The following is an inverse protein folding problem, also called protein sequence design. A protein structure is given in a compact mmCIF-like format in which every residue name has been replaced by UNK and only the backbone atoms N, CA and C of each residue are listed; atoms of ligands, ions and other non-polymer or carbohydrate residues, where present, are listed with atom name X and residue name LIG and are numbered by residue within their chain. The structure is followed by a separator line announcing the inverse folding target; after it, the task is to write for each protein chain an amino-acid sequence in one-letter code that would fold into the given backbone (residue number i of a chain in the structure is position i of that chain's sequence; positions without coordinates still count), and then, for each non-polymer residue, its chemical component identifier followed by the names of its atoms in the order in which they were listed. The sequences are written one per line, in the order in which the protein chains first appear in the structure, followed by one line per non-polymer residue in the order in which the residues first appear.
data_IF_251103027575
#
_entry.id   IF_251103027575
#
_cell.length_a   1.000
_cell.length_b   1.000
_cell.length_c   1.000
_cell.angle_alpha   90.00
_cell.angle_beta   90.00
_cell.angle_gamma   90.00
#
_symmetry.space_group_name_H-M   'P 1'
#
loop_
_entity.id
_entity.type
_entity.pdbx_description
1 polymer ?
#
# COMPACT_ATOMS: atom_id res chain seq x y z
N UNK A 1 51.76 7.24 15.51
CA UNK A 1 51.62 5.73 15.27
C UNK A 1 50.75 5.12 15.45
N UNK A 2 49.55 4.66 14.77
CA UNK A 2 48.18 3.97 15.13
C UNK A 2 48.33 2.54 15.36
N UNK A 3 48.73 1.73 16.51
CA UNK A 3 48.53 0.74 16.60
C UNK A 3 47.32 -0.20 15.28
N UNK A 4 47.69 -1.18 14.49
CA UNK A 4 46.78 -1.89 14.02
C UNK A 4 45.92 -2.64 14.80
N UNK A 5 46.00 -3.15 16.03
CA UNK A 5 44.89 -3.24 16.83
C UNK A 5 43.79 -2.36 16.72
N UNK A 6 44.00 -0.83 16.51
CA UNK A 6 42.92 0.21 17.41
C UNK A 6 42.29 -0.05 16.01
N UNK A 7 42.74 -0.15 14.19
CA UNK A 7 41.83 -0.03 13.09
C UNK A 7 40.90 -1.18 13.38
N UNK A 8 41.38 -2.49 13.47
CA UNK A 8 40.49 -3.64 13.56
C UNK A 8 39.93 -3.41 14.48
N UNK A 9 39.79 -3.03 15.26
CA UNK A 9 39.08 -2.68 16.97
C UNK A 9 37.73 -1.62 16.30
N UNK A 10 37.93 -0.63 15.47
CA UNK A 10 36.91 0.70 14.93
C UNK A 10 36.16 -0.52 14.32
N UNK A 11 36.99 -0.92 12.92
CA UNK A 11 35.89 -1.94 12.11
C UNK A 11 34.44 -2.75 12.54
N UNK A 12 35.24 -3.67 13.79
CA UNK A 12 34.26 -4.40 14.41
C UNK A 12 33.33 -3.51 15.42
N UNK A 13 33.21 -2.43 15.56
CA UNK A 13 32.35 -1.40 16.17
C UNK A 13 31.75 -0.98 15.49
N UNK A 14 32.04 -0.56 14.61
CA UNK A 14 31.52 0.14 13.42
C UNK A 14 30.06 -0.87 12.48
N UNK A 15 30.61 -2.07 12.49
CA UNK A 15 30.30 -3.38 11.43
C UNK A 15 28.64 -3.88 12.87
N UNK A 16 29.03 -3.91 13.93
CA UNK A 16 27.91 -4.34 14.85
C UNK A 16 27.58 -3.02 14.98
N UNK A 17 27.49 -1.92 14.88
CA UNK A 17 26.71 -0.84 14.65
C UNK A 17 25.59 -0.75 13.71
N UNK A 18 26.00 -1.08 12.79
CA UNK A 18 25.48 -1.29 10.92
C UNK A 18 24.26 -2.80 11.44
N UNK A 19 24.23 -3.34 12.09
CA UNK A 19 23.48 -4.39 12.72
C UNK A 19 22.25 -4.35 13.45
N UNK A 20 22.29 -3.23 14.44
CA UNK A 20 21.25 -2.38 14.77
C UNK A 20 20.64 -1.59 14.16
N UNK A 21 20.79 -0.86 12.78
CA UNK A 21 20.22 -0.35 12.30
C UNK A 21 19.57 -0.92 11.35
N UNK A 22 18.62 -2.10 11.30
CA UNK A 22 17.77 -2.72 10.69
C UNK A 22 16.22 -1.77 10.35
N UNK A 23 16.18 -1.10 9.46
CA UNK A 23 15.60 -0.25 9.12
C UNK A 23 13.96 -1.10 8.86
N UNK A 24 12.88 -1.57 9.56
CA UNK A 24 11.44 -1.59 9.34
C UNK A 24 10.94 -1.46 7.98
N UNK A 25 10.90 -2.65 6.86
CA UNK A 25 9.92 -2.07 5.68
C UNK A 25 8.82 -1.76 5.93
N UNK A 26 8.16 -0.70 5.72
CA UNK A 26 7.25 0.38 5.41
C UNK A 26 6.14 -0.56 5.29
N UNK A 27 5.22 -0.69 5.99
CA UNK A 27 3.82 -1.25 5.81
C UNK A 27 3.24 -0.61 4.67
N UNK A 28 2.70 -1.22 3.69
CA UNK A 28 1.92 -1.13 2.26
C UNK A 28 0.99 -0.60 3.30
N UNK A 29 0.14 0.70 2.01
CA UNK A 29 -1.02 1.46 2.16
C UNK A 29 -2.04 0.43 1.87
N UNK A 30 -3.20 0.19 2.28
CA UNK A 30 -4.31 -0.76 1.96
C UNK A 30 -5.29 0.43 1.26
N UNK A 31 -5.52 0.01 -0.29
CA UNK A 31 -6.18 1.00 -0.82
C UNK A 31 -7.46 0.19 -1.28
N UNK A 32 -8.44 0.45 -1.46
CA UNK A 32 -9.61 0.21 -2.04
C UNK A 32 -10.34 0.99 -3.15
N UNK A 33 -9.88 0.79 -4.46
CA UNK A 33 -10.68 1.77 -5.62
C UNK A 33 -12.43 1.02 -6.58
N UNK A 34 -12.83 1.82 -6.38
CA UNK A 34 -14.49 1.39 -6.87
C UNK A 34 -14.06 0.83 -8.11
N UNK A 35 -13.55 1.32 -8.97
CA UNK A 35 -13.39 0.78 -10.69
C UNK A 35 -11.89 0.54 -10.95
N UNK A 36 -11.73 0.37 -12.30
CA UNK A 36 -10.70 -0.16 -12.95
C UNK A 36 -9.59 1.12 -13.02
N UNK A 37 -10.45 1.92 -13.73
CA UNK A 37 -10.35 3.39 -14.27
C UNK A 37 -9.44 3.52 -12.67
N UNK A 38 -10.09 4.43 -11.94
CA UNK A 38 -8.73 4.94 -10.41
C UNK A 38 -8.00 3.96 -10.03
N UNK A 39 -8.52 2.53 -10.01
CA UNK A 39 -7.85 1.49 -9.78
C UNK A 39 -6.45 1.71 -10.29
N UNK A 40 -6.15 2.02 -11.66
CA UNK A 40 -5.23 1.91 -12.70
C UNK A 40 -3.86 3.13 -12.54
N UNK A 41 -5.23 4.57 -12.15
CA UNK A 41 -4.09 5.65 -11.90
C UNK A 41 -3.75 5.24 -10.30
N UNK A 42 -3.96 4.90 -9.39
CA UNK A 42 -3.78 4.08 -7.65
C UNK A 42 -2.45 3.67 -8.08
N UNK A 43 -2.58 2.44 -9.19
CA UNK A 43 -1.34 1.43 -9.21
C UNK A 43 -0.09 2.41 -9.79
N UNK A 44 -0.23 3.10 -10.99
CA UNK A 44 0.88 3.97 -11.49
C UNK A 44 1.37 4.91 -10.98
N UNK A 45 0.77 5.31 -9.56
CA UNK A 45 1.10 6.62 -8.73
C UNK A 45 2.15 5.56 -7.37
N UNK A 46 1.32 4.83 -6.97
CA UNK A 46 1.59 3.74 -5.56
C UNK A 46 2.00 2.85 -5.50
N UNK A 47 2.14 2.15 -6.62
CA UNK A 47 3.39 1.42 -7.25
C UNK A 47 3.83 0.33 -5.93
N UNK A 48 4.82 -0.31 -5.79
CA UNK A 48 4.95 -1.10 -4.61
C UNK A 48 4.92 -0.85 -2.96
N UNK A 49 4.94 0.74 -2.50
CA UNK A 49 3.94 1.32 -1.37
C UNK A 49 2.05 0.55 -1.40
N UNK A 50 1.77 0.88 -2.03
CA UNK A 50 0.05 0.60 -1.87
C UNK A 50 -0.26 -1.47 -2.04
N UNK A 51 -0.85 -1.52 -1.55
CA UNK A 51 -1.58 -3.12 -1.78
C UNK A 51 -3.19 -2.48 -2.29
N UNK A 52 -3.47 -2.47 -3.77
CA UNK A 52 -4.61 -2.12 -4.16
C UNK A 52 -5.55 -3.56 -4.82
N UNK A 53 -6.82 -2.96 -4.12
CA UNK A 53 -7.77 -4.08 -4.57
C UNK A 53 -8.78 -3.38 -5.11
N UNK A 54 -9.56 -3.96 -6.44
CA UNK A 54 -10.36 -2.95 -7.12
C UNK A 54 -11.92 -3.46 -6.81
N UNK A 55 -12.81 -2.95 -6.26
CA UNK A 55 -14.51 -3.25 -6.25
C UNK A 55 -14.87 -3.78 -7.95
N UNK A 56 -14.65 -3.06 -8.80
CA UNK A 56 -15.61 -3.24 -9.83
C UNK A 56 -14.16 -3.41 -11.05
N UNK A 57 -14.62 -4.72 -11.52
CA UNK A 57 -12.85 -5.40 -12.15
C UNK A 57 -13.02 -4.92 -14.03
N UNK A 58 -11.84 -4.72 -14.30
CA UNK A 58 -11.56 -4.43 -15.30
C UNK A 58 -12.69 -4.60 -16.72
N UNK A 59 -13.50 -5.45 -16.59
CA UNK A 59 -14.71 -5.50 -17.42
C UNK A 59 -16.39 -5.63 -16.73
N UNK A 60 -15.98 -5.30 -15.47
CA UNK A 60 -17.20 -5.09 -14.44
C UNK A 60 -18.30 -4.09 -14.73
N UNK A 61 -19.39 -3.85 -15.09
CA UNK A 61 -20.41 -2.76 -15.22
C UNK A 61 -20.12 -2.35 -13.75
N UNK A 62 -19.63 -0.88 -13.46
CA UNK A 62 -19.64 -0.73 -12.03
C UNK A 62 -21.20 0.11 -11.94
N UNK A 63 -22.05 0.28 -12.50
CA UNK A 63 -23.90 0.56 -12.47
C UNK A 63 -24.63 -0.41 -12.34
N UNK A 64 -24.56 -1.34 -12.78
CA UNK A 64 -24.82 -2.27 -11.97
C UNK A 64 -24.75 -3.37 -10.92
N UNK A 65 -23.44 -3.00 -10.36
CA UNK A 65 -22.20 -3.34 -9.58
C UNK A 65 -23.28 -3.89 -8.22
N UNK A 66 -23.57 -5.07 -7.44
CA UNK A 66 -23.87 -4.97 -6.02
C UNK A 66 -22.70 -5.79 -5.37
N UNK A 67 -22.32 -4.66 -3.89
CA UNK A 67 -21.31 -5.52 -3.20
C UNK A 67 -21.48 -6.60 -2.79
N UNK A 68 -20.85 -7.26 -2.38
CA UNK A 68 -20.78 -8.41 -1.69
C UNK A 68 -19.99 -8.02 0.23
N UNK A 69 -20.63 -9.05 0.84
CA UNK A 69 -20.30 -8.62 2.29
C UNK A 69 -18.88 -8.93 1.89
N UNK A 70 -18.12 -9.75 1.48
CA UNK A 70 -16.81 -9.93 1.28
C UNK A 70 -16.40 -8.51 0.55
N UNK A 71 -16.27 -7.52 0.17
CA UNK A 71 -16.15 -6.24 -0.46
C UNK A 71 -16.95 -5.03 0.73
N UNK A 72 -17.84 -5.07 1.82
CA UNK A 72 -17.73 -4.27 2.81
C UNK A 72 -16.59 -5.14 4.38
N UNK A 73 -16.40 -6.12 3.91
CA UNK A 73 -15.23 -6.53 4.77
C UNK A 73 -14.05 -6.03 4.25
N UNK A 74 -13.76 -5.65 3.11
CA UNK A 74 -12.68 -5.43 2.57
C UNK A 74 -12.51 -3.94 2.94
N UNK A 75 -13.27 -3.21 2.27
CA UNK A 75 -13.32 -1.42 2.69
C UNK A 75 -13.64 -1.34 3.97
N UNK A 76 -13.82 -1.91 5.47
CA UNK A 76 -13.60 -1.57 6.39
C UNK A 76 -12.18 -1.89 7.11
N UNK A 77 -11.96 -2.87 6.37
CA UNK A 77 -10.42 -2.87 6.91
C UNK A 77 -9.18 -1.51 5.72
N UNK A 78 -9.86 -0.89 4.73
CA UNK A 78 -8.81 -0.26 3.69
C UNK A 78 -8.22 1.11 4.64
N UNK A 79 -7.34 1.54 4.78
CA UNK A 79 -6.57 2.22 4.72
C UNK A 79 -7.20 4.02 4.11
N UNK A 80 -7.12 3.66 3.10
CA UNK A 80 -7.98 4.59 1.94
C UNK A 80 -9.25 3.94 0.81
N UNK A 81 -9.86 4.92 0.55
CA UNK A 81 -11.47 4.42 -0.35
C UNK A 81 -11.12 5.18 -1.46
N UNK A 82 -10.80 5.06 -2.80
CA UNK A 82 -11.18 6.22 -3.54
C UNK A 82 -12.08 5.84 -4.69
N UNK A 83 -13.20 6.76 -4.47
CA UNK A 83 -14.44 6.65 -5.13
C UNK A 83 -13.98 8.22 -6.61
N UNK A 84 -14.82 7.66 -7.29
CA UNK A 84 -15.17 8.91 -8.45
C UNK A 84 -16.10 9.53 -7.84
N UNK A 85 -16.39 11.35 -7.29
CA UNK A 85 -16.81 11.99 -7.77
C UNK A 85 -18.08 12.35 -8.52
N UNK A 86 -19.03 13.44 -8.36
CA UNK A 86 -19.90 13.92 -9.27
C UNK A 86 -21.31 12.68 -9.60
N UNK A 87 -20.98 11.91 -8.44
CA UNK A 87 -22.75 11.18 -8.84
C UNK A 87 -22.71 10.24 -9.80
N UNK A 88 -21.84 10.20 -10.34
CA UNK A 88 -21.35 9.14 -10.89
C UNK A 88 -21.50 7.78 -11.36
N UNK A 89 -21.70 7.41 -9.69
CA UNK A 89 -22.55 5.97 -9.13
C UNK A 89 -22.59 5.99 -7.56
N UNK A 90 -23.89 5.18 -7.74
CA UNK A 90 -24.69 5.37 -6.68
C UNK A 90 -24.15 3.84 -5.25
N UNK A 91 -23.29 3.95 -5.84
CA UNK A 91 -22.51 2.72 -4.47
C UNK A 91 -22.38 2.65 -2.86
N UNK A 92 -22.48 4.06 -2.67
CA UNK A 92 -22.01 4.75 -1.35
C UNK A 92 -23.40 5.21 -0.82
N UNK A 93 -24.47 5.52 -1.66
CA UNK A 93 -25.73 5.68 -0.53
C UNK A 93 -25.98 4.22 0.21
N UNK A 94 -25.96 3.62 1.07
CA UNK A 94 -26.34 2.55 1.63
C UNK A 94 -26.38 2.25 2.75
#
# INVERSE_FOLDING_TARGET
MRKPGFISLCILTTSMLFLLFTFPAKAKINVIASFSVIGDMAKKIGRDRIELRTIVGPNGDAHVYEPSPADAIAMSKADVILVNGLQLKDLFHG
#
